data_IF_034757305333
#
_entry.id   IF_034757305333
#
_cell.length_a   1.000
_cell.length_b   1.000
_cell.length_c   1.000
_cell.angle_alpha   90.00
_cell.angle_beta   90.00
_cell.angle_gamma   90.00
#
_symmetry.space_group_name_H-M   'P 1'
#
loop_
_entity.id
_entity.type
_entity.pdbx_description
1 polymer ?
#
# COMPACT_ATOMS: atom_id res chain seq x y z
N UNK A 1 0.81 -15.82 5.40
CA UNK A 1 1.34 -14.12 5.05
C UNK A 1 0.68 -13.61 3.64
N UNK A 2 0.84 -12.32 3.25
CA UNK A 2 0.07 -11.75 2.35
C UNK A 2 1.27 -11.51 1.17
N UNK A 3 1.28 -11.69 0.11
CA UNK A 3 2.01 -11.60 -0.88
C UNK A 3 3.02 -10.31 -0.46
N UNK A 4 2.81 -9.02 -0.50
CA UNK A 4 3.43 -7.69 -0.69
C UNK A 4 3.81 -7.77 1.12
N UNK A 5 3.38 -8.35 1.63
CA UNK A 5 3.96 -8.25 3.41
C UNK A 5 5.61 -9.73 3.39
N UNK A 6 5.10 -10.37 2.61
CA UNK A 6 6.57 -11.48 2.24
C UNK A 6 7.71 -10.63 1.79
N UNK A 7 6.93 -9.77 0.12
CA UNK A 7 7.89 -9.43 -0.76
C UNK A 7 8.91 -7.91 0.21
N UNK A 8 8.11 -7.47 0.75
CA UNK A 8 8.59 -6.68 2.01
C UNK A 8 9.62 -7.13 2.72
N UNK A 9 9.57 -8.46 3.48
CA UNK A 9 10.60 -9.13 4.23
C UNK A 9 12.01 -9.74 3.49
N UNK A 10 11.51 -9.93 1.71
CA UNK A 10 12.04 -10.50 1.37
C UNK A 10 12.90 -9.45 0.14
N UNK A 11 12.76 -8.31 0.86
CA UNK A 11 13.04 -7.15 0.09
C UNK A 11 15.03 -6.82 0.54
N UNK A 12 15.51 -6.62 -0.91
CA UNK A 12 16.83 -6.12 -0.80
C UNK A 12 17.28 -5.03 -0.07
N UNK A 13 16.09 -4.38 0.03
CA UNK A 13 15.99 -2.86 1.21
C UNK A 13 15.92 -2.97 2.70
N UNK A 14 15.65 -4.63 2.95
CA UNK A 14 14.82 -4.79 4.25
C UNK A 14 16.27 -4.22 5.66
N UNK A 15 17.25 -3.81 5.36
CA UNK A 15 17.78 -3.65 6.23
C UNK A 15 18.02 -2.29 6.35
N UNK A 16 17.76 -1.57 5.13
CA UNK A 16 17.34 0.24 5.25
C UNK A 16 16.72 0.53 6.52
N UNK A 17 17.38 1.72 6.96
CA UNK A 17 15.76 2.33 7.67
C UNK A 17 14.51 2.77 7.24
N UNK A 18 13.40 2.60 7.41
CA UNK A 18 12.33 3.08 7.12
C UNK A 18 11.93 4.24 6.84
N UNK A 19 12.28 5.47 7.59
CA UNK A 19 12.47 6.34 6.99
C UNK A 19 13.26 7.09 5.51
N UNK A 20 14.18 6.06 5.30
CA UNK A 20 14.93 6.63 3.77
C UNK A 20 13.71 6.24 2.97
N UNK A 21 13.32 4.78 3.10
CA UNK A 21 12.18 4.32 2.05
C UNK A 21 10.76 5.11 2.24
N UNK A 22 10.45 5.87 3.31
CA UNK A 22 9.31 6.26 3.29
C UNK A 22 9.61 7.71 2.57
N UNK A 23 10.74 8.53 2.60
CA UNK A 23 11.07 9.82 1.79
C UNK A 23 11.34 9.09 0.39
N UNK A 24 11.87 8.13 0.16
CA UNK A 24 11.76 7.89 -1.47
C UNK A 24 10.59 8.00 -1.76
N UNK A 25 9.36 7.09 -1.33
CA UNK A 25 8.50 6.56 -1.61
C UNK A 25 7.30 7.12 -1.66
N UNK A 26 7.16 7.99 -0.59
CA UNK A 26 6.04 9.07 -0.07
C UNK A 26 6.32 10.24 -1.01
N UNK A 27 8.13 11.06 -1.08
CA UNK A 27 8.30 11.68 -1.75
C UNK A 27 7.79 11.50 -3.68
N UNK A 28 8.33 10.36 -4.22
CA UNK A 28 7.95 10.08 -5.40
C UNK A 28 6.16 10.33 -5.48
N UNK A 29 5.66 9.54 -4.61
CA UNK A 29 4.09 10.01 -4.64
C UNK A 29 3.48 10.99 -4.51
N UNK A 30 4.28 11.96 -3.55
CA UNK A 30 3.69 14.10 -3.29
C UNK A 30 4.28 14.66 -4.57
N UNK A 31 5.66 14.09 -5.86
CA UNK A 31 5.86 14.62 -6.66
C UNK A 31 4.89 14.22 -7.92
N UNK A 32 4.33 13.19 -8.28
CA UNK A 32 3.22 12.50 -8.99
C UNK A 32 2.23 13.55 -8.39
N UNK A 33 1.68 13.51 -7.51
CA UNK A 33 0.26 14.21 -7.18
C UNK A 33 1.08 15.76 -7.56
N UNK A 34 1.69 16.47 -7.31
CA UNK A 34 2.18 17.88 -7.32
C UNK A 34 2.38 18.19 -8.79
N UNK A 35 3.19 17.86 -8.94
CA UNK A 35 3.59 17.99 -10.63
C UNK A 35 2.22 17.50 -11.96
N UNK A 36 2.32 18.52 -13.28
CA UNK A 36 1.65 18.43 -14.07
C UNK A 36 1.43 16.58 -14.76
N UNK A 37 0.70 16.41 -14.57
CA UNK A 37 0.40 14.98 -15.44
C UNK A 37 1.38 14.81 -16.57
N UNK A 38 1.27 15.64 -17.44
CA UNK A 38 1.92 15.67 -18.77
C UNK A 38 2.95 16.83 -18.15
N UNK A 39 4.11 16.77 -18.56
CA UNK A 39 4.97 15.68 -18.76
C UNK A 39 5.38 14.40 -17.39
N UNK A 40 5.20 15.08 -16.23
CA UNK A 40 5.36 14.57 -14.87
C UNK A 40 5.25 13.22 -14.66
N UNK A 41 4.04 12.83 -14.99
CA UNK A 41 3.49 11.66 -14.20
C UNK A 41 4.34 11.03 -15.07
N UNK A 42 4.47 10.65 -16.57
CA UNK A 42 5.61 9.95 -17.11
C UNK A 42 6.64 9.46 -16.50
N UNK A 43 7.52 10.19 -16.16
CA UNK A 43 8.60 10.38 -15.65
C UNK A 43 9.09 10.03 -14.32
N UNK A 44 8.14 10.52 -13.21
CA UNK A 44 7.80 10.09 -12.30
C UNK A 44 7.43 8.03 -11.95
N UNK A 45 6.57 7.76 -12.73
CA UNK A 45 6.08 6.81 -13.19
C UNK A 45 7.58 5.68 -13.52
N UNK A 46 7.53 6.07 -14.66
CA UNK A 46 9.46 5.96 -15.02
C UNK A 46 10.54 5.42 -13.95
N UNK A 47 10.90 6.99 -13.57
CA UNK A 47 12.00 6.58 -12.33
C UNK A 47 11.55 5.60 -10.94
N UNK A 48 10.32 5.60 -10.73
CA UNK A 48 9.55 4.88 -9.91
C UNK A 48 9.84 3.62 -10.02
N UNK A 49 9.54 2.76 -11.29
CA UNK A 49 9.66 1.93 -11.59
C UNK A 49 10.95 1.02 -11.79
N UNK A 50 12.13 2.11 -12.60
CA UNK A 50 13.46 2.12 -12.38
C UNK A 50 13.75 1.62 -10.79
N UNK A 51 13.81 2.38 -9.65
CA UNK A 51 13.65 2.21 -8.66
C UNK A 51 13.10 1.03 -7.97
N UNK A 52 12.16 0.29 -8.50
CA UNK A 52 11.73 -0.94 -8.12
C UNK A 52 12.24 -2.28 -8.78
N UNK A 53 12.34 -1.94 -9.97
CA UNK A 53 12.68 -3.13 -10.47
C UNK A 53 14.79 -3.52 -10.55
N UNK A 54 15.25 -2.09 -10.55
CA UNK A 54 16.63 -2.07 -10.00
C UNK A 54 16.97 -2.23 -8.83
N UNK A 55 17.35 -1.24 -7.72
CA UNK A 55 18.25 -1.39 -6.70
C UNK A 55 16.82 -2.07 -5.46
N UNK A 56 15.95 -2.04 -5.92
CA UNK A 56 15.01 -2.85 -4.78
C UNK A 56 14.79 -4.08 -5.00
N UNK A 57 15.05 -4.53 -6.07
CA UNK A 57 14.61 -5.68 -6.95
C UNK A 57 13.56 -6.08 -6.77
N UNK A 58 12.65 -5.20 -6.94
CA UNK A 58 11.17 -6.28 -7.04
C UNK A 58 10.97 -6.83 -7.91
N UNK A 59 10.41 -8.27 -8.18
CA UNK A 59 10.22 -9.13 -9.57
C UNK A 59 8.63 -8.29 -10.01
N UNK A 60 9.08 -8.05 -11.45
CA UNK A 60 7.94 -7.64 -12.48
C UNK A 60 6.53 -8.02 -12.40
N UNK A 61 6.71 -9.32 -12.43
CA UNK A 61 5.42 -10.10 -12.42
C UNK A 61 4.84 -9.84 -11.07
N UNK A 62 5.24 -10.27 -9.59
CA UNK A 62 4.94 -9.23 -8.03
C UNK A 62 3.98 -8.39 -8.16
N UNK A 63 5.35 -6.96 -8.91
CA UNK A 63 4.46 -5.73 -9.26
C UNK A 63 3.44 -5.44 -9.79
N UNK A 64 3.20 -6.03 -11.18
CA UNK A 64 1.96 -6.23 -11.48
C UNK A 64 1.02 -6.78 -11.49
N UNK A 65 1.11 -7.90 -10.37
CA UNK A 65 -0.08 -8.29 -9.84
C UNK A 65 -0.61 -7.03 -8.88
N UNK A 66 -0.05 -6.81 -8.20
CA UNK A 66 -0.51 -5.56 -7.32
C UNK A 66 -0.40 -4.35 -7.86
N UNK A 67 -0.06 -3.87 -8.93
CA UNK A 67 -0.56 -3.08 -9.45
C UNK A 67 -1.64 -2.45 -10.58
N UNK A 68 -1.95 -3.86 -11.27
CA UNK A 68 -3.23 -3.93 -12.06
C UNK A 68 -4.38 -3.61 -10.98
N UNK A 69 -4.58 -3.72 -10.03
CA UNK A 69 -5.47 -3.70 -9.06
C UNK A 69 -6.21 -1.88 -8.78
N UNK A 70 -4.70 -0.91 -8.38
CA UNK A 70 -5.37 0.12 -8.50
C UNK A 70 -5.03 0.66 -9.78
N UNK A 71 -4.68 -0.35 -10.95
CA UNK A 71 -4.81 0.74 -12.36
C UNK A 71 -5.95 0.17 -12.62
N UNK A 72 -6.91 -0.87 -12.40
CA UNK A 72 -8.10 -0.91 -13.24
C UNK A 72 -9.40 0.08 -11.86
N UNK A 73 -9.31 0.19 -10.75
CA UNK A 73 -9.68 1.10 -10.33
C UNK A 73 -10.06 2.44 -11.09
N UNK A 74 -8.28 3.00 -11.49
CA UNK A 74 -8.02 4.76 -11.86
C UNK A 74 -8.91 4.54 -13.37
N UNK A 75 -8.90 3.22 -14.04
CA UNK A 75 -9.15 3.46 -15.38
C UNK A 75 -10.81 3.54 -15.30
N UNK A 76 -11.79 2.50 -14.41
CA UNK A 76 -13.07 3.11 -14.44
C UNK A 76 -12.94 4.63 -13.39
N UNK A 77 -12.36 4.97 -12.86
CA UNK A 77 -12.54 6.63 -12.84
C UNK A 77 -12.18 7.46 -13.58
N UNK A 78 -12.09 7.05 -14.43
CA UNK A 78 -11.28 7.93 -15.79
C UNK A 78 -12.58 7.76 -16.89
N UNK A 79 -13.24 6.81 -17.00
CA UNK A 79 -14.21 6.38 -17.96
C UNK A 79 -15.74 7.76 -17.86
N UNK A 80 -15.43 8.06 -16.65
CA UNK A 80 -16.70 8.97 -16.42
C UNK A 80 -16.11 10.67 -17.11
N UNK A 81 -14.87 10.66 -17.14
CA UNK A 81 -14.73 11.86 -17.51
C UNK A 81 -14.29 11.81 -19.25
N UNK A 82 -14.78 11.47 -19.87
CA UNK A 82 -15.06 11.46 -21.66
C UNK A 82 -16.67 11.70 -21.80
N UNK A 83 -17.51 11.79 -21.12
CA UNK A 83 -18.51 12.21 -21.23
C UNK A 83 -19.18 13.64 -19.86
N UNK A 84 -19.24 14.57 -21.08
CA UNK A 84 -20.40 15.64 -20.30
C UNK A 84 -21.92 15.16 -20.32
N UNK A 85 -22.14 15.60 -18.74
CA UNK A 85 -23.83 15.82 -18.77
C UNK A 85 -24.47 17.05 -18.52
N UNK A 86 -25.30 17.38 -19.44
CA UNK A 86 -26.28 18.24 -19.48
C UNK A 86 -25.53 19.38 -20.33
N UNK A 87 -25.96 19.46 -21.36
CA UNK A 87 -25.69 20.93 -22.83
C UNK A 87 -26.58 21.16 -23.59
N UNK A 88 -25.76 21.78 -24.75
CA UNK A 88 -26.87 22.25 -25.50
C UNK A 88 -27.20 20.86 -26.47
N UNK A 89 -25.76 20.21 -26.67
CA UNK A 89 -26.12 18.45 -27.57
C UNK A 89 -26.57 17.35 -27.10
N UNK A 90 -27.57 17.76 -25.17
CA UNK A 90 -28.33 16.37 -25.12
C UNK A 90 -28.13 15.98 -23.38
N UNK A 91 -28.32 15.35 -22.93
CA UNK A 91 -28.71 14.48 -21.61
C UNK A 91 -27.01 13.93 -21.10
N UNK A 92 -26.38 13.39 -22.09
CA UNK A 92 -25.26 12.98 -22.35
C UNK A 92 -24.22 13.11 -24.03
N UNK A 93 -23.26 13.60 -24.06
CA UNK A 93 -22.10 14.06 -24.86
C UNK A 93 -20.99 14.43 -24.59
N UNK A 94 -20.20 13.85 -25.88
CA UNK A 94 -18.65 13.40 -25.61
C UNK A 94 -18.26 15.05 -24.69
N UNK A 95 -17.08 14.81 -23.98
CA UNK A 95 -16.19 15.94 -23.15
C UNK A 95 -15.18 16.22 -23.96
N UNK A 96 -15.27 17.73 -24.37
CA UNK A 96 -14.45 18.48 -25.40
C UNK A 96 -13.11 17.72 -24.90
N UNK A 97 -12.58 18.32 -22.97
CA UNK A 97 -11.41 17.93 -23.24
C UNK A 97 -11.29 16.65 -22.55
N UNK A 98 -11.87 15.87 -22.34
CA UNK A 98 -12.50 14.71 -21.34
C UNK A 98 -11.38 13.74 -21.59
N UNK A 99 -11.11 12.99 -23.05
CA UNK A 99 -9.94 12.36 -22.87
C UNK A 99 -8.65 12.95 -22.38
N UNK A 100 -8.57 14.26 -22.24
CA UNK A 100 -7.03 14.86 -21.71
C UNK A 100 -7.07 14.86 -20.53
N UNK A 101 -8.27 15.09 -19.80
CA UNK A 101 -8.73 14.75 -18.39
C UNK A 101 -8.63 13.24 -17.97
N UNK A 102 -9.06 12.53 -18.23
CA UNK A 102 -8.83 11.02 -18.58
C UNK A 102 -7.22 10.26 -18.21
N UNK A 103 -6.58 11.28 -19.44
CA UNK A 103 -5.23 11.07 -19.37
C UNK A 103 -4.27 11.39 -18.25
N UNK A 104 -4.61 12.70 -17.93
CA UNK A 104 -4.23 13.58 -16.86
C UNK A 104 -4.60 12.91 -15.11
N UNK A 105 -6.07 12.23 -15.46
CA UNK A 105 -5.87 11.64 -14.43
C UNK A 105 -5.40 9.91 -14.20
N UNK A 106 -4.99 9.36 -15.03
CA UNK A 106 -4.42 8.14 -15.07
C UNK A 106 -3.27 8.11 -15.05
N UNK A 107 -2.37 9.15 -15.91
CA UNK A 107 -1.00 9.75 -15.71
C UNK A 107 -0.35 9.50 -13.84
N UNK A 108 -1.02 10.92 -13.22
CA UNK A 108 -1.08 11.14 -11.79
C UNK A 108 -1.21 9.92 -10.86
N UNK A 109 -2.58 9.39 -10.98
CA UNK A 109 -2.80 8.37 -9.66
C UNK A 109 -2.02 6.66 -10.17
N UNK A 110 -1.91 6.47 -11.29
CA UNK A 110 -0.71 5.50 -11.93
C UNK A 110 0.86 5.72 -11.10
N UNK A 111 1.17 6.69 -11.31
CA UNK A 111 2.64 7.23 -10.98
C UNK A 111 2.41 7.46 -9.45
N UNK A 112 1.38 7.84 -8.77
CA UNK A 112 1.46 8.19 -7.32
C UNK A 112 0.79 6.80 -6.39
N UNK A 113 0.59 6.13 -7.52
CA UNK A 113 0.51 4.24 -6.91
C UNK A 113 1.60 3.69 -6.66
N UNK A 114 2.38 3.77 -8.01
CA UNK A 114 3.76 3.32 -7.91
C UNK A 114 4.87 3.57 -6.79
N UNK A 115 4.86 4.23 -6.26
CA UNK A 115 5.41 5.06 -5.14
C UNK A 115 4.85 4.57 -3.75
N UNK A 116 3.61 4.48 -3.47
CA UNK A 116 2.85 3.73 -2.40
C UNK A 116 3.33 1.97 -2.69
N UNK A 117 2.86 2.12 -3.81
CA UNK A 117 3.38 0.61 -3.91
C UNK A 117 5.20 0.83 -3.70
N UNK A 118 6.29 1.66 -4.09
CA UNK A 118 7.35 1.17 -3.31
C UNK A 118 7.76 1.02 -1.84
N UNK A 119 7.27 1.76 -1.30
CA UNK A 119 7.25 1.94 0.28
C UNK A 119 6.43 0.46 0.66
N UNK A 120 5.50 -0.40 -0.19
CA UNK A 120 4.68 -1.10 0.57
C UNK A 120 5.67 -2.69 0.26
N UNK A 121 6.32 -2.77 -0.79
CA UNK A 121 6.93 -3.76 -1.42
C UNK A 121 8.70 -3.53 -1.16
N UNK A 122 8.88 -2.50 -0.34
CA UNK A 122 10.16 -2.43 0.50
C UNK A 122 10.25 -2.59 2.06
N UNK A 123 9.06 -1.96 2.87
CA UNK A 123 9.16 -1.63 4.15
C UNK A 123 8.21 -2.65 5.07
N UNK A 124 8.65 -3.74 5.51
CA UNK A 124 7.52 -4.21 6.37
C UNK A 124 6.77 -2.96 7.12
N UNK A 125 5.86 -3.45 7.99
CA UNK A 125 4.88 -2.98 8.90
C UNK A 125 5.31 -3.13 10.30
N UNK A 126 5.89 -4.09 10.24
CA UNK A 126 6.45 -4.57 11.74
C UNK A 126 7.82 -3.85 11.94
N UNK A 127 8.74 -3.19 10.93
CA UNK A 127 9.37 -2.39 10.62
C UNK A 127 8.96 -0.75 11.30
N UNK A 128 7.97 -0.59 10.81
CA UNK A 128 7.79 0.84 11.40
C UNK A 128 6.50 1.12 12.44
N UNK A 129 5.81 0.11 12.62
CA UNK A 129 4.98 0.94 13.55
C UNK A 129 5.89 0.53 15.08
N UNK A 130 7.09 0.21 15.39
CA UNK A 130 7.56 0.53 16.63
C UNK A 130 8.72 1.52 16.59
N UNK A 131 8.53 2.42 15.39
CA UNK A 131 9.36 3.75 14.65
C UNK A 131 8.44 4.63 15.36
N UNK A 132 7.02 5.07 15.19
CA UNK A 132 6.28 5.64 15.14
C UNK A 132 6.10 6.34 16.90
N UNK A 133 6.41 5.67 17.28
CA UNK A 133 6.59 5.73 18.72
C UNK A 133 7.59 7.29 18.98
N UNK A 134 8.96 7.08 18.31
CA UNK A 134 9.76 8.31 18.54
C UNK A 134 9.43 9.03 17.64
N UNK A 135 8.46 9.26 16.63
CA UNK A 135 7.78 10.24 15.48
C UNK A 135 6.48 10.97 16.20
N UNK A 136 6.31 10.54 18.05
CA UNK A 136 5.74 11.26 18.50
C UNK A 136 4.18 10.37 18.85
N UNK A 137 4.38 9.50 18.28
CA UNK A 137 2.66 8.56 18.18
C UNK A 137 2.75 7.84 19.75
N UNK A 138 1.36 7.95 20.34
CA UNK A 138 1.31 7.05 21.50
C UNK A 138 1.63 5.76 21.58
N UNK A 139 2.68 5.47 22.85
CA UNK A 139 2.82 3.81 22.42
C UNK A 139 1.48 2.89 22.98
N UNK A 140 0.43 3.14 23.21
CA UNK A 140 -0.34 2.62 23.54
C UNK A 140 -1.08 2.18 21.54
N UNK A 141 -1.05 3.34 20.94
CA UNK A 141 -1.69 3.14 19.71
C UNK A 141 -0.61 2.41 18.58
N UNK A 142 0.25 2.47 18.92
CA UNK A 142 1.67 1.20 18.47
C UNK A 142 1.05 -0.17 18.53
N UNK A 143 1.31 -0.44 20.17
CA UNK A 143 0.78 -1.79 20.75
C UNK A 143 0.20 -2.08 20.21
N UNK A 144 -1.50 -1.21 20.11
CA UNK A 144 -2.66 -1.88 19.61
C UNK A 144 -2.22 -2.54 18.11
N UNK A 145 -1.66 -1.45 17.20
CA UNK A 145 -1.73 -1.55 15.95
C UNK A 145 -0.38 -3.10 15.95
N UNK A 146 0.52 -3.20 16.60
CA UNK A 146 1.16 -4.50 16.72
C UNK A 146 0.60 -5.60 16.64
N UNK A 147 -0.48 -5.49 17.61
CA UNK A 147 -1.32 -6.67 18.00
C UNK A 147 -2.15 -7.22 16.84
N UNK A 148 -3.08 -6.04 16.23
CA UNK A 148 -3.56 -6.19 15.19
C UNK A 148 -3.05 -6.96 14.02
N UNK A 149 -2.00 -6.25 13.53
CA UNK A 149 -1.06 -6.84 12.69
C UNK A 149 -0.94 -8.18 12.68
N UNK A 150 0.01 -8.57 14.09
CA UNK A 150 0.02 -10.05 14.06
C UNK A 150 -1.69 -10.60 14.48
N UNK A 151 -2.68 -10.86 14.99
CA UNK A 151 -4.12 -11.28 14.99
C UNK A 151 -4.37 -11.47 13.68
N UNK A 152 -4.10 -10.44 13.00
CA UNK A 152 -4.35 -10.11 11.19
C UNK A 152 -4.33 -11.44 10.70
N UNK A 153 -3.05 -11.92 10.58
CA UNK A 153 -2.09 -12.96 9.89
C UNK A 153 -2.77 -13.89 10.52
N UNK A 154 -2.77 -14.33 11.80
CA UNK A 154 -3.16 -15.84 12.89
C UNK A 154 -4.78 -15.96 12.13
N UNK A 155 -5.56 -14.64 12.20
CA UNK A 155 -6.86 -15.18 11.79
C UNK A 155 -7.01 -15.48 10.11
N UNK A 156 -6.00 -14.42 9.52
CA UNK A 156 -6.03 -15.15 8.22
C UNK A 156 -5.64 -16.47 7.91
N UNK A 157 -4.91 -17.07 8.12
CA UNK A 157 -4.71 -18.60 8.01
C UNK A 157 -5.85 -19.74 8.99
N UNK A 158 -6.45 -19.02 9.77
CA UNK A 158 -7.40 -19.36 10.44
C UNK A 158 -8.62 -19.57 9.61
N UNK A 159 -9.19 -18.65 8.96
CA UNK A 159 -10.04 -18.16 7.86
C UNK A 159 -9.94 -19.15 6.32
N UNK A 160 -8.52 -19.07 6.14
CA UNK A 160 -8.35 -20.17 5.15
C UNK A 160 -8.69 -21.40 5.08
N UNK A 161 -8.17 -22.42 6.49
CA UNK A 161 -8.61 -23.40 7.53
C UNK A 161 -10.27 -23.29 7.25
N UNK A 162 -10.97 -22.76 7.65
CA UNK A 162 -12.26 -23.13 7.79
C UNK A 162 -12.88 -22.53 6.32
N UNK A 163 -12.45 -21.94 5.61
CA UNK A 163 -13.42 -21.73 4.16
C UNK A 163 -13.24 -23.20 3.83
N UNK A 164 -11.91 -23.87 3.61
CA UNK A 164 -12.12 -24.98 2.93
C UNK A 164 -12.48 -26.41 3.45
N UNK A 165 -12.63 -26.38 5.02
CA UNK A 165 -13.75 -27.07 5.80
C UNK A 165 -15.37 -26.86 5.36
N UNK A 166 -16.05 -25.42 4.68
CA UNK A 166 -16.73 -25.32 4.53
C UNK A 166 -17.25 -26.13 2.74
N UNK A 167 -15.98 -25.66 2.16
CA UNK A 167 -15.83 -26.13 0.99
C UNK A 167 -16.23 -27.71 0.92
N UNK A 168 -15.57 -28.20 1.29
CA UNK A 168 -15.90 -29.66 1.61
C UNK A 168 -17.01 -30.21 2.31
N UNK A 169 -17.99 -29.27 3.22
CA UNK A 169 -19.16 -29.71 3.47
C UNK A 169 -20.13 -29.19 2.46
N UNK A 170 -20.02 -28.96 1.19
CA UNK A 170 -20.93 -28.71 0.05
C UNK A 170 -21.15 -26.83 0.09
N UNK A 171 -20.38 -25.91 1.11
CA UNK A 171 -21.00 -24.55 1.72
C UNK A 171 -20.81 -23.89 1.04
N UNK A 172 -20.34 -24.16 -0.52
CA UNK A 172 -20.65 -23.25 -1.77
C UNK A 172 -21.30 -23.16 -2.67
N UNK A 173 -22.32 -24.62 -2.80
CA UNK A 173 -22.39 -25.03 -3.60
C UNK A 173 -24.21 -24.51 -4.09
N UNK A 174 -24.04 -23.22 -3.84
CA UNK A 174 -25.78 -22.08 -4.27
C UNK A 174 -25.44 -20.93 -3.45
N UNK A 175 -25.39 -19.79 -4.13
CA UNK A 175 -25.66 -18.34 -3.52
C UNK A 175 -26.17 -18.06 -2.07
N UNK A 176 -27.01 -18.96 -1.27
CA UNK A 176 -27.32 -19.18 -0.03
C UNK A 176 -27.00 -19.64 0.72
N UNK A 177 -26.19 -21.02 0.17
CA UNK A 177 -25.17 -21.80 0.82
C UNK A 177 -23.91 -20.99 1.22
N UNK A 178 -23.35 -20.05 0.30
CA UNK A 178 -22.25 -19.07 0.06
C UNK A 178 -22.33 -17.99 1.19
N UNK A 179 -23.94 -17.46 1.26
CA UNK A 179 -23.88 -16.53 2.42
C UNK A 179 -24.08 -17.01 3.65
N UNK A 180 -24.83 -18.28 3.63
CA UNK A 180 -24.73 -18.64 5.12
C UNK A 180 -23.24 -19.07 6.08
N UNK A 181 -22.59 -19.13 4.60
CA UNK A 181 -20.60 -20.19 5.01
C UNK A 181 -19.62 -18.35 5.43
N UNK A 182 -20.41 -18.20 4.42
CA UNK A 182 -19.70 -16.16 4.93
C UNK A 182 -19.87 -15.48 6.38
N UNK A 183 -21.19 -15.84 6.43
CA UNK A 183 -21.82 -15.03 8.09
C UNK A 183 -21.12 -15.98 9.02
N UNK A 184 -21.13 -17.26 9.02
CA UNK A 184 -21.01 -18.61 9.84
C UNK A 184 -19.47 -18.23 10.04
N UNK A 185 -18.52 -18.34 8.93
CA UNK A 185 -17.13 -17.83 9.35
C UNK A 185 -17.02 -16.49 9.66
N UNK A 186 -17.56 -15.45 9.43
CA UNK A 186 -17.21 -14.02 10.30
C UNK A 186 -17.67 -14.09 11.62
N UNK A 187 -18.84 -14.69 11.88
CA UNK A 187 -19.21 -15.20 13.69
C UNK A 187 -17.97 -15.80 14.31
N UNK A 188 -17.54 -17.21 13.56
CA UNK A 188 -16.53 -17.64 14.00
C UNK A 188 -14.85 -17.30 14.47
N UNK A 189 -14.68 -16.16 13.52
CA UNK A 189 -13.37 -15.34 13.22
C UNK A 189 -13.75 -14.87 14.25
N UNK A 190 -15.19 -14.19 14.84
CA UNK A 190 -15.27 -12.81 15.39
C UNK A 190 -14.59 -13.07 16.97
N UNK A 191 -15.41 -14.80 17.46
CA UNK A 191 -15.58 -15.27 18.64
C UNK A 191 -13.74 -15.74 18.93
N UNK A 192 -13.20 -16.18 17.60
CA UNK A 192 -12.16 -16.58 17.94
C UNK A 192 -10.99 -15.57 18.06
N UNK A 193 -11.46 -14.10 17.44
CA UNK A 193 -10.36 -13.21 17.78
C UNK A 193 -10.61 -12.50 19.28
N UNK A 194 -11.22 -12.75 19.99
CA UNK A 194 -11.13 -12.39 21.29
C UNK A 194 -11.10 -13.22 22.38
N UNK A 195 -11.36 -14.76 22.14
CA UNK A 195 -10.38 -15.57 22.61
C UNK A 195 -8.80 -16.26 22.50
N UNK A 196 -8.83 -15.57 21.28
CA UNK A 196 -7.28 -15.25 21.23
C UNK A 196 -6.32 -14.21 21.94
N UNK A 197 -7.29 -13.15 21.93
CA UNK A 197 -6.96 -11.67 22.77
C UNK A 197 -7.30 -12.32 24.07
N UNK A 198 -7.74 -12.58 24.87
CA UNK A 198 -7.86 -13.14 26.58
C UNK A 198 -6.30 -14.18 26.55
N UNK A 199 -6.66 -14.96 25.45
CA UNK A 199 -4.88 -15.72 25.85
C UNK A 199 -3.37 -15.39 25.75
N UNK A 200 -3.78 -14.27 24.84
CA UNK A 200 -2.63 -13.35 24.65
C UNK A 200 -2.21 -12.17 26.00
N UNK A 201 -3.74 -11.96 26.72
CA UNK A 201 -3.26 -10.97 27.75
C UNK A 201 -3.06 -11.76 28.78
N UNK A 202 -3.61 -12.56 29.04
CA UNK A 202 -3.10 -14.29 30.39
C UNK A 202 -1.49 -14.39 30.01
N UNK A 203 -1.20 -14.65 28.56
CA UNK A 203 0.44 -14.93 28.67
C UNK A 203 1.19 -13.76 28.72
N UNK A 204 1.05 -12.64 28.48
CA UNK A 204 1.21 -11.48 28.73
C UNK A 204 1.78 -11.34 30.10
N UNK A 205 0.47 -11.22 30.87
CA UNK A 205 0.32 -11.43 32.16
C UNK A 205 1.46 -11.95 33.19
N UNK A 206 1.56 -13.23 32.83
CA UNK A 206 2.54 -14.14 33.17
C UNK A 206 4.05 -14.15 33.08
N UNK A 207 4.48 -12.87 31.93
CA UNK A 207 5.49 -12.30 32.07
C UNK A 207 5.74 -10.95 32.12
N UNK A 208 5.16 -10.52 33.32
CA UNK A 208 4.89 -9.20 34.01
C UNK A 208 4.83 -7.96 33.60
N UNK A 209 3.85 -8.26 32.33
CA UNK A 209 3.35 -7.10 31.42
C UNK A 209 2.65 -5.68 32.09
N UNK A 210 3.15 -4.82 31.95
CA UNK A 210 2.70 -3.63 33.00
C UNK A 210 2.07 -2.55 32.05
N UNK A 211 1.52 -3.29 31.04
CA UNK A 211 0.57 -2.48 30.41
C UNK A 211 1.13 -1.77 29.23
N UNK A 212 2.74 -1.77 29.29
CA UNK A 212 3.32 -1.70 27.68
C UNK A 212 4.16 -2.35 27.15
N UNK A 213 4.18 -2.87 25.58
CA UNK A 213 4.55 -3.54 24.49
C UNK A 213 5.50 -3.00 24.17
N UNK A 214 6.85 -3.56 25.09
CA UNK A 214 8.12 -3.01 24.53
C UNK A 214 9.33 -4.25 23.84
N UNK A 215 9.32 -3.90 22.76
CA UNK A 215 10.08 -4.70 22.10
C UNK A 215 11.11 -4.01 21.24
N UNK A 216 12.66 -5.00 21.30
CA UNK A 216 13.67 -4.37 20.68
C UNK A 216 13.37 -4.44 19.14
N UNK A 217 13.90 -3.28 18.77
CA UNK A 217 13.73 -2.63 17.27
C UNK A 217 15.45 -2.68 17.17
N UNK A 218 15.55 -3.56 16.05
CA UNK A 218 17.56 -3.43 15.88
C UNK A 218 17.66 -2.00 14.73
N UNK A 219 18.65 -1.83 15.19
CA UNK A 219 19.10 -0.31 15.06
C UNK A 219 19.34 0.03 13.71
N UNK A 220 18.58 0.50 13.06
CA UNK A 220 18.84 1.01 11.83
C UNK A 220 19.52 2.13 11.47
N UNK A 221 20.52 2.34 11.26
CA UNK A 221 21.22 4.05 11.04
C UNK A 221 20.71 4.80 9.54
N UNK A 222 20.52 5.75 9.84
CA UNK A 222 20.50 6.68 8.53
C UNK A 222 21.92 6.57 7.56
N UNK A 223 21.82 6.65 6.51
CA UNK A 223 22.47 6.47 5.43
C UNK A 223 22.48 7.85 4.83
N UNK A 224 23.12 9.01 5.29
CA UNK A 224 23.49 10.13 4.26
C UNK A 224 23.20 10.58 2.54
N UNK A 225 24.14 8.93 2.21
CA UNK A 225 24.43 8.91 0.91
C UNK A 225 22.70 8.84 0.02
N UNK A 226 22.04 8.26 0.55
CA UNK A 226 21.05 7.37 0.42
C UNK A 226 20.18 8.57 0.41
N UNK A 227 19.91 9.38 1.51
CA UNK A 227 19.30 10.51 1.63
C UNK A 227 19.27 11.18 0.75
N UNK A 228 20.59 11.97 0.43
CA UNK A 228 21.05 12.40 -0.24
C UNK A 228 21.19 12.04 -2.27
N UNK A 229 20.99 10.96 -2.41
CA UNK A 229 20.32 10.35 -3.42
C UNK A 229 18.85 10.25 -4.13
N UNK A 230 18.05 10.68 -2.56
CA UNK A 230 16.63 10.22 -2.75
C UNK A 230 16.52 11.70 -3.09
N UNK A 231 16.91 12.52 -2.58
CA UNK A 231 16.53 14.26 -2.30
C UNK A 231 17.15 14.76 -3.96
N UNK A 232 17.97 14.42 -4.58
CA UNK A 232 18.24 14.41 -5.65
C UNK A 232 17.86 13.87 -6.81
N UNK A 233 17.31 12.47 -7.03
CA UNK A 233 16.32 12.48 -7.46
C UNK A 233 14.99 12.95 -7.86
N UNK A 234 14.33 13.08 -6.79
CA UNK A 234 13.48 14.10 -6.66
C UNK A 234 13.53 15.45 -6.96
N UNK A 235 14.46 16.38 -6.79
CA UNK A 235 14.78 17.54 -7.44
C UNK A 235 15.11 17.48 -8.92
N UNK A 236 15.52 16.38 -9.46
CA UNK A 236 16.23 16.38 -10.70
C UNK A 236 14.80 15.89 -11.22
N UNK A 237 13.73 15.29 -11.20
CA UNK A 237 12.38 15.08 -11.26
C UNK A 237 11.76 16.50 -11.44
N UNK A 238 11.39 16.81 -10.35
CA UNK A 238 11.13 18.40 -10.08
C UNK A 238 11.68 19.54 -11.62
N UNK A 239 12.96 19.41 -10.91
CA UNK A 239 13.78 20.37 -12.22
C UNK A 239 13.50 20.06 -13.83
N UNK A 240 13.56 18.77 -13.95
CA UNK A 240 13.34 18.13 -15.27
C UNK A 240 11.68 18.19 -15.97
N UNK A 241 10.92 17.85 -14.75
CA UNK A 241 9.37 18.15 -15.20
C UNK A 241 9.02 19.91 -15.47
N UNK A 242 9.66 21.14 -14.91
CA UNK A 242 8.63 21.77 -14.87
C UNK A 242 10.07 22.59 -16.16
N UNK A 243 11.11 21.85 -16.91
CA UNK A 243 11.84 22.56 -17.75
C UNK A 243 11.48 22.06 -19.07
N UNK A 244 10.75 20.57 -19.40
CA UNK A 244 9.91 19.74 -20.23
C UNK A 244 8.96 20.88 -20.32
N UNK A 245 7.94 21.29 -19.24
CA UNK A 245 6.58 21.76 -19.21
C UNK A 245 6.81 23.37 -19.91
N UNK A 246 8.32 23.89 -19.44
CA UNK A 246 8.44 25.46 -20.01
C UNK A 246 9.14 25.36 -21.84
N UNK A 247 9.06 23.90 -22.08
CA UNK A 247 9.67 23.67 -23.88
C UNK A 247 8.32 23.75 -24.48
N UNK A 248 7.34 23.53 -23.79
CA UNK A 248 6.08 23.37 -24.26
C UNK A 248 5.07 21.83 -24.63
N UNK A 249 6.31 20.61 -24.00
CA UNK A 249 6.22 19.67 -23.94
C UNK A 249 5.19 18.97 -22.78
#
# INVERSE_FOLDING_TARGET
MLPIDVAAHSSRWRGRHPLEKALLGFGLTVTAVCLPPWPGGPLVAAATLAVLLGPAGVSGRRLWRAFRVPLGFCVTGALPLLVSVGGPDGLLAPAPDGPRHALDLLLRTSAASLGVLLFAFTTPVSDVLPRLVRAGVPAPVVDVALVMYRIGFLLLDSLAQVRRAQAARLGQAGRAAAWRSVAGLAATSFVRAFDRAARLQEGLAGRGYDGALRVLVPPARLSRRFLAAAAALLAALVAGTLVLKELGL
#
